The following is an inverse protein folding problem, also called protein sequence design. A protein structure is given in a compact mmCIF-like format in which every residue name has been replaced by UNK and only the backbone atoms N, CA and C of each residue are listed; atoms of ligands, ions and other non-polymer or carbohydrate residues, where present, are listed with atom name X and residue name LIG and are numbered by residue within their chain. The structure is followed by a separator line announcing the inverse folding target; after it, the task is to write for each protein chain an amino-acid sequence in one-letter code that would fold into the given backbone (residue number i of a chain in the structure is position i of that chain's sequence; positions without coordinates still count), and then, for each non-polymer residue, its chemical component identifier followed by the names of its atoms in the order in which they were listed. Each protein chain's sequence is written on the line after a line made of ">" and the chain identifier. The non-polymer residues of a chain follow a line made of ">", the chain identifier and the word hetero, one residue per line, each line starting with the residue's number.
data_IF_304954272150
#
_entry.id   IF_304954272150
#
_cell.length_a   1.000
_cell.length_b   1.000
_cell.length_c   1.000
_cell.angle_alpha   90.00
_cell.angle_beta   90.00
_cell.angle_gamma   90.00
#
_symmetry.space_group_name_H-M   'P 1'
#
loop_
_entity.id
_entity.type
_entity.pdbx_description
1 polymer ?
#
# COMPACT_ATOMS: atom_id res chain seq x y z
N UNK A 1 11.26 -31.53 41.18
CA UNK A 1 11.20 -30.37 40.81
C UNK A 1 12.42 -30.67 39.11
N UNK A 2 12.97 -31.32 39.13
CA UNK A 2 13.66 -31.64 38.00
C UNK A 2 12.66 -32.08 36.70
N UNK A 3 11.95 -32.98 36.94
CA UNK A 3 11.03 -33.41 36.19
C UNK A 3 10.44 -32.59 35.49
N UNK A 4 9.78 -31.44 36.03
CA UNK A 4 8.22 -31.15 35.88
C UNK A 4 9.36 -29.71 35.36
N UNK A 5 10.18 -29.27 35.48
CA UNK A 5 11.05 -28.00 34.59
C UNK A 5 11.45 -29.30 33.45
N UNK A 6 11.69 -30.04 33.31
CA UNK A 6 12.35 -30.82 31.86
C UNK A 6 10.99 -31.09 30.94
N UNK A 7 9.63 -31.26 31.71
CA UNK A 7 8.53 -31.54 30.53
C UNK A 7 8.30 -30.22 30.10
N UNK A 8 8.00 -29.27 31.03
CA UNK A 8 7.62 -27.63 30.44
C UNK A 8 9.02 -27.31 29.05
N UNK A 9 10.50 -27.63 29.52
CA UNK A 9 10.93 -27.49 28.54
C UNK A 9 10.57 -27.94 27.61
N UNK A 10 10.12 -29.17 27.21
CA UNK A 10 10.03 -29.90 26.28
C UNK A 10 8.77 -29.27 25.38
N UNK A 11 7.43 -28.94 26.38
CA UNK A 11 6.42 -28.60 25.43
C UNK A 11 6.97 -27.19 25.06
N UNK A 12 7.69 -26.20 25.59
CA UNK A 12 8.02 -24.85 24.77
C UNK A 12 9.04 -25.29 23.57
N UNK A 13 10.00 -26.48 23.78
CA UNK A 13 10.79 -26.95 22.51
C UNK A 13 9.89 -27.12 21.83
N UNK A 14 8.83 -27.79 22.01
CA UNK A 14 8.08 -28.45 20.83
C UNK A 14 7.42 -27.52 20.13
N UNK A 15 6.63 -26.35 21.61
CA UNK A 15 5.52 -25.03 20.51
C UNK A 15 7.02 -24.49 19.99
N UNK A 16 7.97 -24.36 19.38
CA UNK A 16 8.65 -23.21 18.89
C UNK A 16 9.12 -24.14 18.07
N UNK A 17 9.50 -25.67 17.51
CA UNK A 17 9.56 -26.59 16.31
C UNK A 17 8.17 -26.07 15.74
N UNK A 18 7.28 -26.35 16.26
CA UNK A 18 5.45 -26.29 15.69
C UNK A 18 5.32 -25.16 15.45
N UNK A 19 5.67 -23.59 15.60
CA UNK A 19 6.29 -22.47 15.00
C UNK A 19 7.07 -22.14 13.95
N UNK A 20 8.04 -22.83 14.19
CA UNK A 20 9.11 -22.81 13.07
C UNK A 20 8.63 -23.41 11.79
N UNK A 21 8.05 -24.61 11.97
CA UNK A 21 7.32 -24.93 10.69
C UNK A 21 6.56 -24.98 10.65
N UNK A 22 5.03 -23.86 11.19
CA UNK A 22 4.38 -23.04 10.67
C UNK A 22 4.85 -21.74 9.80
N UNK A 23 5.88 -21.35 9.97
CA UNK A 23 6.73 -20.17 9.21
C UNK A 23 7.29 -20.44 7.96
N UNK A 24 7.71 -21.65 8.64
CA UNK A 24 8.48 -22.44 6.60
C UNK A 24 7.28 -22.77 5.70
N UNK A 25 6.02 -23.35 5.97
CA UNK A 25 5.45 -23.23 5.35
C UNK A 25 4.49 -22.13 4.84
N UNK A 26 4.16 -21.32 5.59
CA UNK A 26 4.09 -19.54 5.27
C UNK A 26 4.86 -19.14 4.17
N UNK A 27 6.23 -19.34 4.71
CA UNK A 27 7.26 -19.02 3.90
C UNK A 27 6.85 -18.92 2.29
N UNK A 28 7.12 -20.63 2.44
CA UNK A 28 7.06 -21.04 1.11
C UNK A 28 5.86 -20.85 0.02
N UNK A 29 4.97 -20.71 0.23
CA UNK A 29 3.38 -20.05 0.37
C UNK A 29 3.82 -19.20 -0.21
N UNK A 30 3.96 -17.95 0.26
CA UNK A 30 5.05 -16.30 -0.07
C UNK A 30 5.23 -16.58 -1.20
N UNK A 31 6.83 -17.09 -0.96
CA UNK A 31 7.28 -17.70 -2.37
C UNK A 31 7.08 -17.80 -2.98
N UNK A 32 6.01 -18.29 -3.61
CA UNK A 32 5.23 -18.80 -5.05
C UNK A 32 4.48 -17.64 -5.26
N UNK A 33 3.57 -16.91 -4.22
CA UNK A 33 2.85 -15.45 -4.70
C UNK A 33 4.08 -14.53 -4.99
N UNK A 34 4.96 -14.35 -4.30
CA UNK A 34 5.64 -13.37 -5.04
C UNK A 34 6.18 -13.53 -6.37
N UNK A 35 6.49 -14.90 -6.74
CA UNK A 35 7.06 -15.76 -7.95
C UNK A 35 5.86 -15.08 -9.26
N UNK A 36 4.50 -14.82 -8.76
CA UNK A 36 3.51 -14.73 -9.31
C UNK A 36 3.31 -13.08 -9.91
N UNK A 37 3.85 -12.29 -8.58
CA UNK A 37 4.02 -10.49 -9.04
C UNK A 37 5.34 -10.50 -9.53
N UNK A 38 6.58 -11.57 -9.77
CA UNK A 38 7.42 -11.20 -10.67
C UNK A 38 7.18 -11.38 -12.30
N UNK A 39 6.40 -11.85 -12.55
CA UNK A 39 5.59 -11.93 -13.62
C UNK A 39 4.29 -10.93 -14.32
N UNK A 40 4.14 -9.79 -13.15
CA UNK A 40 3.36 -8.87 -13.25
C UNK A 40 3.28 -8.07 -14.72
N UNK A 41 4.77 -7.85 -14.90
CA UNK A 41 5.01 -6.75 -16.19
C UNK A 41 4.32 -7.52 -17.66
N UNK A 42 4.12 -9.09 -17.92
CA UNK A 42 3.09 -9.47 -18.64
C UNK A 42 1.93 -10.17 -18.32
N UNK A 43 1.09 -9.98 -19.40
CA UNK A 43 -0.10 -10.07 -19.20
C UNK A 43 -0.17 -11.52 -19.08
N UNK A 44 0.52 -12.38 -20.18
CA UNK A 44 0.14 -13.19 -20.83
C UNK A 44 0.83 -14.92 -19.83
N UNK A 45 1.84 -13.95 -19.15
CA UNK A 45 2.27 -14.61 -17.94
C UNK A 45 1.86 -14.94 -16.49
N UNK A 46 1.56 -13.72 -16.10
CA UNK A 46 0.59 -13.74 -14.93
C UNK A 46 -0.45 -14.06 -14.23
N UNK A 47 -1.43 -13.98 -15.67
CA UNK A 47 -2.74 -14.43 -15.53
C UNK A 47 -2.91 -15.65 -15.30
N UNK A 48 -2.41 -16.54 -16.33
CA UNK A 48 -2.29 -17.90 -15.73
C UNK A 48 -1.51 -18.23 -14.83
N UNK A 49 -0.33 -17.97 -14.21
CA UNK A 49 0.33 -18.21 -13.40
C UNK A 49 -0.84 -17.77 -11.74
N UNK A 50 -0.87 -16.47 -11.62
CA UNK A 50 -1.91 -16.45 -10.48
C UNK A 50 -3.33 -17.10 -10.60
N UNK A 51 -3.98 -17.88 -11.41
CA UNK A 51 -4.51 -18.42 -12.20
C UNK A 51 -4.39 -20.00 -11.65
N UNK A 52 -3.41 -20.36 -11.96
CA UNK A 52 -2.90 -22.06 -11.24
C UNK A 52 -2.28 -21.27 -9.45
N UNK A 53 -2.33 -20.59 -8.99
CA UNK A 53 -1.65 -20.11 -7.67
C UNK A 53 -3.23 -20.34 -7.19
N UNK A 54 -4.03 -19.40 -7.62
CA UNK A 54 -5.45 -19.63 -6.14
C UNK A 54 -6.30 -20.51 -6.40
N UNK A 55 -6.05 -21.87 -7.85
CA UNK A 55 -6.43 -23.05 -7.88
C UNK A 55 -5.84 -24.33 -7.26
N UNK A 56 -4.54 -23.86 -7.04
CA UNK A 56 -3.69 -25.00 -6.50
C UNK A 56 -3.73 -24.77 -5.05
N UNK A 57 -4.08 -23.49 -4.36
CA UNK A 57 -3.49 -23.42 -2.58
C UNK A 57 -4.88 -24.16 -1.80
N UNK A 58 -4.68 -24.99 -1.46
CA UNK A 58 -5.99 -25.46 -0.05
C UNK A 58 -5.99 -24.34 0.71
N UNK A 59 -5.00 -23.55 0.89
CA UNK A 59 -5.03 -22.05 2.33
C UNK A 59 -5.99 -21.00 2.12
N UNK A 60 -7.18 -20.84 2.73
CA UNK A 60 -8.06 -19.84 2.20
C UNK A 60 -7.04 -18.41 2.69
N UNK A 61 -6.33 -18.06 3.22
CA UNK A 61 -5.57 -17.06 3.66
C UNK A 61 -4.80 -16.59 2.28
N UNK A 62 -4.01 -17.42 1.79
CA UNK A 62 -3.16 -17.23 0.29
C UNK A 62 -3.82 -17.34 -0.76
N UNK A 63 -5.57 -17.75 -1.03
CA UNK A 63 -6.10 -17.84 -2.12
C UNK A 63 -6.85 -16.43 -2.20
N UNK A 64 -6.91 -16.23 -0.60
CA UNK A 64 -7.62 -14.95 -1.23
C UNK A 64 -6.60 -13.30 -1.07
N UNK A 65 -5.21 -13.51 -0.28
CA UNK A 65 -4.11 -13.23 -1.58
C UNK A 65 -3.77 -13.33 -2.73
N UNK A 66 -4.09 -14.15 -3.28
CA UNK A 66 -3.79 -14.47 -4.92
C UNK A 66 -4.58 -13.50 -5.23
N UNK A 67 -6.63 -13.61 -4.84
CA UNK A 67 -7.26 -12.91 -5.93
C UNK A 67 -7.27 -11.39 -5.82
N UNK A 68 -6.67 -11.12 -4.58
CA UNK A 68 -6.07 -9.20 -4.85
C UNK A 68 -5.16 -9.03 -5.89
N UNK A 69 -4.33 -10.02 -5.79
CA UNK A 69 -3.26 -9.97 -7.09
C UNK A 69 -3.57 -9.81 -8.09
N UNK A 70 -4.56 -10.62 -8.48
CA UNK A 70 -5.50 -10.84 -9.36
C UNK A 70 -6.22 -9.63 -9.92
N UNK A 71 -7.07 -9.19 -9.04
CA UNK A 71 -7.74 -8.01 -8.85
C UNK A 71 -6.70 -6.75 -9.39
N UNK A 72 -5.49 -6.36 -8.44
CA UNK A 72 -4.72 -5.25 -9.17
C UNK A 72 -4.04 -5.45 -10.49
N UNK A 73 -3.73 -6.89 -10.91
CA UNK A 73 -3.76 -7.51 -12.79
C UNK A 73 -4.85 -6.89 -13.42
N UNK A 74 -5.79 -7.04 -13.10
CA UNK A 74 -7.04 -7.11 -13.95
C UNK A 74 -7.06 -5.39 -14.14
N UNK A 75 -6.79 -4.33 -12.84
CA UNK A 75 -6.83 -2.83 -12.90
C UNK A 75 -5.69 -2.50 -14.29
N UNK A 76 -4.65 -3.10 -13.35
CA UNK A 76 -2.80 -2.68 -14.33
C UNK A 76 -3.46 -2.84 -15.63
N UNK A 77 -3.89 -4.19 -15.72
CA UNK A 77 -4.26 -4.08 -18.09
C UNK A 77 -5.43 -3.63 -18.30
N UNK A 78 -5.98 -2.89 -17.31
CA UNK A 78 -7.77 -1.89 -18.25
C UNK A 78 -8.61 -3.38 -18.27
N UNK A 79 -8.70 -4.16 -17.48
CA UNK A 79 -10.00 -5.40 -18.13
C UNK A 79 -11.11 -4.67 -17.52
N UNK A 80 -12.52 -5.19 -18.49
CA UNK A 80 -13.48 -4.51 -18.25
C UNK A 80 -13.66 -4.49 -16.78
N UNK A 81 -15.32 -3.60 -16.05
CA UNK A 81 -15.42 -3.60 -14.85
C UNK A 81 -16.25 -4.86 -14.73
N UNK A 82 -17.19 -5.47 -15.52
CA UNK A 82 -17.84 -6.53 -14.76
C UNK A 82 -16.87 -7.81 -14.34
N UNK A 83 -15.33 -8.19 -15.05
CA UNK A 83 -14.65 -9.10 -14.92
C UNK A 83 -13.87 -8.57 -13.61
N UNK A 84 -13.44 -7.81 -13.27
CA UNK A 84 -13.11 -6.60 -12.03
C UNK A 84 -13.71 -6.97 -10.78
N UNK A 85 -15.41 -6.77 -11.01
CA UNK A 85 -16.44 -6.72 -10.12
C UNK A 85 -16.39 -8.22 -9.51
N UNK A 86 -16.77 -9.11 -10.50
CA UNK A 86 -16.60 -10.50 -10.25
C UNK A 86 -15.72 -11.37 -8.96
N UNK A 87 -14.16 -10.37 -9.75
CA UNK A 87 -12.92 -10.53 -8.66
C UNK A 87 -13.28 -9.82 -7.27
N UNK A 88 -13.87 -8.94 -7.50
CA UNK A 88 -14.28 -8.25 -6.11
C UNK A 88 -14.99 -9.17 -5.14
N UNK A 89 -16.01 -9.48 -6.01
CA UNK A 89 -16.79 -10.69 -4.86
C UNK A 89 -16.68 -11.77 -4.79
N UNK A 90 -15.20 -12.71 -4.87
CA UNK A 90 -14.82 -13.47 -4.66
C UNK A 90 -13.74 -13.10 -3.43
N UNK A 91 -13.15 -12.12 -3.24
CA UNK A 91 -12.27 -11.95 -2.45
C UNK A 91 -13.40 -11.86 -0.80
N UNK A 92 -13.22 -12.75 -0.45
CA UNK A 92 -13.14 -12.78 1.22
C UNK A 92 -12.18 -12.55 2.17
N UNK A 93 -12.30 -11.10 2.77
CA UNK A 93 -11.55 -10.03 3.30
C UNK A 93 -11.25 -11.33 4.82
N UNK A 94 -12.14 -11.47 5.53
CA UNK A 94 -12.37 -12.07 6.75
C UNK A 94 -11.36 -13.04 6.90
N UNK A 95 -10.80 -13.83 5.25
CA UNK A 95 -9.56 -14.97 5.70
C UNK A 95 -8.73 -14.46 5.83
N UNK A 96 -8.15 -12.64 5.70
CA UNK A 96 -6.86 -12.43 5.84
C UNK A 96 -6.79 -11.89 7.31
N UNK A 97 -8.18 -11.13 7.63
CA UNK A 97 -7.85 -10.89 8.86
C UNK A 97 -8.07 -11.57 10.18
N UNK A 98 -9.16 -12.51 10.38
CA UNK A 98 -9.77 -12.94 11.23
C UNK A 98 -9.00 -14.53 11.63
N UNK A 99 -7.92 -14.74 12.53
CA UNK A 99 -7.45 -16.02 12.80
C UNK A 99 -8.55 -16.80 13.21
N UNK A 100 -8.79 -18.23 12.52
CA UNK A 100 -9.44 -18.83 12.89
C UNK A 100 -9.74 -19.65 13.80
N UNK A 101 -8.42 -19.95 14.37
CA UNK A 101 -7.48 -20.82 15.62
C UNK A 101 -7.96 -19.68 16.59
N UNK A 102 -7.97 -18.60 17.07
CA UNK A 102 -8.27 -17.15 17.84
C UNK A 102 -9.34 -15.95 17.16
N UNK A 103 -10.23 -16.01 17.19
CA UNK A 103 -11.08 -15.09 16.61
C UNK A 103 -10.99 -13.27 17.46
N UNK A 104 -10.56 -13.81 18.94
CA UNK A 104 -9.75 -12.68 19.91
C UNK A 104 -8.19 -11.69 19.10
N UNK A 105 -7.71 -12.92 18.22
CA UNK A 105 -6.55 -11.97 17.05
C UNK A 105 -7.07 -12.03 16.13
N UNK A 106 -6.47 -10.75 15.42
CA UNK A 106 -6.51 -10.38 14.23
C UNK A 106 -5.04 -10.79 13.56
N UNK A 107 -5.01 -10.73 11.75
CA UNK A 107 -3.91 -11.49 11.17
C UNK A 107 -3.38 -10.48 10.48
N UNK A 108 -4.13 -8.86 10.77
CA UNK A 108 -3.70 -7.50 9.76
C UNK A 108 -2.76 -7.75 9.60
N UNK A 109 -1.59 -7.37 11.21
CA UNK A 109 -0.53 -6.99 10.86
C UNK A 109 0.47 -8.30 10.24
N UNK A 110 -0.02 -9.79 9.87
CA UNK A 110 1.12 -10.58 8.66
C UNK A 110 0.38 -10.49 7.44
N UNK A 111 -0.30 -9.59 7.00
CA UNK A 111 -1.47 -9.54 5.51
C UNK A 111 -1.18 -7.78 5.12
N UNK A 112 -0.30 -7.32 5.73
CA UNK A 112 -0.42 -5.81 5.18
C UNK A 112 0.04 -5.03 4.25
N UNK A 113 0.67 -6.03 3.27
CA UNK A 113 0.98 -6.72 2.12
C UNK A 113 -0.43 -6.77 1.06
N UNK A 114 -1.12 -7.54 1.60
CA UNK A 114 -2.20 -7.63 0.13
C UNK A 114 -3.11 -6.34 1.05
N UNK A 115 -3.40 -5.71 1.94
CA UNK A 115 -3.85 -4.24 2.69
C UNK A 115 -3.31 -3.54 1.55
N UNK A 116 -2.32 -3.25 1.44
CA UNK A 116 -1.31 -2.13 0.66
C UNK A 116 -1.89 -2.34 -0.76
N UNK A 117 -2.07 -3.41 -1.56
CA UNK A 117 -2.71 -3.78 -2.94
C UNK A 117 -4.00 -3.60 -2.58
N UNK A 118 -4.65 -3.72 -2.06
CA UNK A 118 -6.11 -3.08 -2.12
C UNK A 118 -6.27 -2.16 -2.17
N UNK A 119 -5.92 -1.26 -0.82
CA UNK A 119 -6.18 0.06 -0.23
C UNK A 119 -5.60 1.23 -1.39
N UNK A 120 -4.54 0.72 -2.20
CA UNK A 120 -3.56 1.48 -2.25
C UNK A 120 -3.23 1.60 -3.88
N UNK A 121 -2.32 0.16 -4.42
CA UNK A 121 -1.88 -0.27 -5.26
C UNK A 121 -2.72 0.10 -6.43
N UNK A 122 -4.15 -0.68 -6.14
CA UNK A 122 -5.65 -1.01 -7.17
C UNK A 122 -6.20 0.78 -7.23
N UNK A 123 -6.07 1.31 -6.15
CA UNK A 123 -6.33 3.02 -6.09
C UNK A 123 -5.88 3.60 -7.12
N UNK A 124 -4.45 3.90 -7.08
CA UNK A 124 -3.56 4.41 -7.60
C UNK A 124 -3.55 4.13 -8.83
N UNK A 125 -3.68 3.03 -9.47
CA UNK A 125 -4.08 2.84 -10.93
C UNK A 125 -5.37 3.28 -11.15
N UNK A 126 -6.72 2.70 -10.54
CA UNK A 126 -8.07 3.45 -10.90
C UNK A 126 -7.86 4.92 -11.17
N UNK A 127 -7.20 6.12 -9.95
CA UNK A 127 -7.25 7.00 -10.31
C UNK A 127 -6.54 7.84 -11.50
N UNK A 128 -5.72 7.12 -12.07
CA UNK A 128 -4.41 7.42 -12.80
C UNK A 128 -5.44 7.04 -14.52
N UNK A 129 -6.58 6.13 -13.74
CA UNK A 129 -7.70 5.97 -15.27
C UNK A 129 -8.51 7.09 -15.44
N UNK A 130 -8.44 7.48 -14.49
CA UNK A 130 -9.66 8.75 -14.43
C UNK A 130 -10.86 7.51 -13.91
N UNK A 131 -10.80 6.48 -13.49
CA UNK A 131 -12.04 5.30 -13.30
C UNK A 131 -12.90 5.72 -11.89
N UNK A 132 -13.62 6.24 -11.78
CA UNK A 132 -14.00 6.92 -10.35
C UNK A 132 -15.08 6.00 -10.04
N UNK A 133 -15.87 4.93 -10.70
CA UNK A 133 -16.78 3.97 -10.87
C UNK A 133 -15.67 3.04 -10.07
N UNK A 134 -15.13 2.21 -10.58
CA UNK A 134 -13.95 1.42 -10.36
C UNK A 134 -13.54 1.97 -8.47
N UNK A 135 -13.11 3.16 -8.34
CA UNK A 135 -12.24 3.37 -8.00
C UNK A 135 -13.77 3.53 -6.04
N UNK A 136 -14.78 4.10 -6.78
CA UNK A 136 -15.82 3.90 -5.59
C UNK A 136 -16.46 2.26 -5.15
N UNK A 137 -15.94 1.17 -6.57
CA UNK A 137 -15.87 -0.07 -5.95
C UNK A 137 -14.68 -0.82 -4.89
N UNK A 138 -13.50 -0.37 -5.09
CA UNK A 138 -12.59 -0.65 -4.06
C UNK A 138 -12.50 0.08 -2.62
N UNK A 139 -13.23 1.24 -2.79
CA UNK A 139 -13.63 1.73 -1.55
C UNK A 139 -14.80 1.25 -0.60
N UNK A 140 -16.05 0.52 -1.35
CA UNK A 140 -16.77 -0.05 -0.77
C UNK A 140 -16.51 -1.17 -0.45
N UNK A 141 -15.65 -2.07 -1.02
CA UNK A 141 -14.99 -3.64 -0.43
C UNK A 141 -14.23 -2.92 1.00
N UNK A 142 -13.58 -2.15 1.04
CA UNK A 142 -12.33 -1.78 2.02
C UNK A 142 -13.72 -1.80 3.44
N UNK A 143 -14.90 -0.99 2.54
CA UNK A 143 -15.84 -0.61 4.00
C UNK A 143 -16.12 -1.87 4.65
N UNK A 144 -16.50 -2.99 3.97
CA UNK A 144 -16.80 -4.22 4.44
C UNK A 144 -16.42 -4.72 6.10
N UNK A 145 -15.23 -4.44 5.93
CA UNK A 145 -13.95 -4.48 7.44
C UNK A 145 -13.63 -3.68 8.21
N UNK A 146 -14.44 -1.92 7.79
CA UNK A 146 -14.02 -0.68 8.54
C UNK A 146 -13.63 -1.27 9.66
N UNK A 147 -14.62 -1.77 10.68
CA UNK A 147 -14.31 -2.12 12.14
C UNK A 147 -12.92 -3.05 12.69
N UNK A 148 -12.86 -3.41 11.95
CA UNK A 148 -11.34 -3.97 11.99
C UNK A 148 -10.01 -3.23 11.87
N UNK A 149 -10.76 -1.98 11.39
CA UNK A 149 -9.19 -1.50 10.58
C UNK A 149 -8.78 0.26 11.30
N UNK A 150 -9.93 0.16 12.17
CA UNK A 150 -9.57 1.94 13.24
C UNK A 150 -8.50 1.90 13.49
N UNK A 151 -7.62 1.19 14.09
CA UNK A 151 -6.11 1.36 14.66
C UNK A 151 -5.20 0.69 13.79
N UNK A 152 -5.68 0.32 12.62
CA UNK A 152 -4.50 -0.01 11.53
C UNK A 152 -4.22 1.09 10.73
N UNK A 153 -2.48 2.04 10.91
CA UNK A 153 -1.95 2.96 10.11
C UNK A 153 -2.59 2.79 8.86
N UNK A 154 -2.70 1.94 7.92
CA UNK A 154 -2.79 2.00 6.34
C UNK A 154 -4.10 2.23 6.35
N UNK A 155 -4.79 2.04 7.26
CA UNK A 155 -6.14 2.49 7.11
C UNK A 155 -7.06 3.93 7.47
N UNK A 156 -5.93 4.46 8.04
CA UNK A 156 -5.85 6.05 8.56
C UNK A 156 -5.60 6.53 7.33
N UNK A 157 -3.75 6.33 6.75
CA UNK A 157 -3.87 6.59 5.14
C UNK A 157 -4.33 6.75 3.93
N UNK A 158 -5.18 5.29 4.47
CA UNK A 158 -6.16 5.15 2.84
C UNK A 158 -7.23 5.74 2.69
N UNK A 159 -7.86 6.35 4.41
CA UNK A 159 -8.93 7.24 4.62
C UNK A 159 -8.55 8.48 4.09
N UNK A 160 -7.28 9.24 4.32
CA UNK A 160 -6.57 10.14 3.92
C UNK A 160 -6.13 10.17 2.29
N UNK A 161 -5.93 9.01 1.95
CA UNK A 161 -6.03 8.84 0.40
C UNK A 161 -7.10 9.36 -0.46
N UNK A 162 -8.70 8.22 0.41
CA UNK A 162 -9.84 8.89 -0.16
C UNK A 162 -10.54 10.48 -0.65
N UNK A 163 -10.53 11.68 0.94
CA UNK A 163 -10.01 12.40 0.75
C UNK A 163 -9.14 13.42 -0.57
N UNK A 164 -8.12 12.98 -0.10
CA UNK A 164 -7.12 13.34 -1.95
C UNK A 164 -7.88 12.83 -3.17
N UNK A 165 -8.65 11.54 -3.16
CA UNK A 165 -9.20 11.29 -4.63
C UNK A 165 -10.24 11.93 -4.83
N UNK A 166 -11.25 12.67 -3.81
CA UNK A 166 -12.31 12.90 -3.87
C UNK A 166 -12.66 14.48 -3.83
N UNK A 167 -11.56 15.01 -3.22
CA UNK A 167 -11.45 16.40 -3.14
C UNK A 167 -12.27 16.74 -1.59
N UNK A 168 -12.02 16.37 -0.81
CA UNK A 168 -12.72 16.62 0.44
C UNK A 168 -11.61 17.09 1.72
N UNK A 169 -12.24 17.73 2.00
CA UNK A 169 -11.56 18.81 3.44
C UNK A 169 -10.19 19.04 3.54
N UNK A 170 -9.12 18.98 3.78
CA UNK A 170 -8.20 19.14 3.48
C UNK A 170 -7.11 18.18 2.47
N UNK A 171 -8.07 17.54 1.73
CA UNK A 171 -7.46 16.04 1.11
C UNK A 171 -6.61 15.45 1.58
N UNK A 172 -6.50 15.18 3.29
CA UNK A 172 -5.53 14.29 3.58
C UNK A 172 -4.20 15.06 4.48
N UNK A 173 -4.28 16.04 4.25
CA UNK A 173 -2.77 16.70 4.35
C UNK A 173 -2.43 16.67 6.13
N UNK A 174 -2.95 16.83 6.60
CA UNK A 174 -3.30 16.64 8.39
C UNK A 174 -2.47 15.14 8.67
N UNK A 175 -3.32 14.64 7.95
CA UNK A 175 -3.15 12.51 8.71
C UNK A 175 -1.00 12.81 7.80
N UNK A 176 -1.57 12.94 6.52
CA UNK A 176 0.16 13.03 5.93
C UNK A 176 1.21 13.61 6.61
N UNK A 177 1.05 14.64 6.96
CA UNK A 177 1.98 15.18 8.02
C UNK A 177 2.46 14.80 9.30
N UNK A 178 0.81 14.53 9.82
CA UNK A 178 1.21 13.76 10.75
C UNK A 178 2.40 12.73 11.05
N UNK A 179 2.00 11.44 9.69
CA UNK A 179 2.82 10.76 9.54
C UNK A 179 4.29 10.64 8.73
N UNK A 180 4.77 11.75 8.37
CA UNK A 180 6.09 12.33 8.14
C UNK A 180 6.55 12.70 9.12
N UNK A 181 6.13 13.46 10.34
CA UNK A 181 6.75 13.70 11.22
C UNK A 181 6.64 12.70 12.28
N UNK A 182 6.18 12.35 12.30
CA UNK A 182 6.35 10.37 13.32
C UNK A 182 5.09 10.61 14.29
N UNK A 183 4.31 11.39 14.19
CA UNK A 183 3.04 11.95 15.31
C UNK A 183 1.48 11.42 15.14
N UNK A 184 1.45 10.51 14.48
CA UNK A 184 1.11 8.95 14.58
C UNK A 184 1.04 8.13 15.11
N UNK A 185 0.50 8.32 16.88
CA UNK A 185 0.89 7.55 17.66
C UNK A 185 -0.40 6.44 17.81
N UNK A 186 0.05 5.26 18.65
CA UNK A 186 -0.88 4.39 18.84
C UNK A 186 -1.67 3.34 17.70
N UNK A 187 -1.37 3.84 16.48
CA UNK A 187 -1.28 3.25 15.38
C UNK A 187 -0.86 1.54 15.24
N UNK A 188 -1.22 0.68 14.19
CA UNK A 188 -0.26 -0.99 14.53
C UNK A 188 -0.27 -0.83 13.07
N UNK A 189 1.30 -1.19 12.55
CA UNK A 189 2.07 -1.34 11.46
C UNK A 189 2.90 -2.19 11.73
N UNK A 190 2.98 -3.21 10.67
CA UNK A 190 4.50 -3.28 10.72
C UNK A 190 5.63 -3.11 10.30
N UNK A 191 6.69 -3.11 11.11
CA UNK A 191 8.18 -2.36 10.76
C UNK A 191 8.23 -2.15 9.30
N UNK A 192 7.98 -3.00 8.30
CA UNK A 192 8.35 -3.12 6.89
C UNK A 192 7.17 -2.36 6.29
N UNK A 193 6.01 -2.32 6.55
CA UNK A 193 5.11 -1.08 5.83
C UNK A 193 5.57 0.04 6.24
N UNK A 194 6.35 0.14 7.33
CA UNK A 194 5.96 1.46 7.69
C UNK A 194 6.88 2.79 6.89
N UNK A 195 7.81 2.60 6.47
CA UNK A 195 8.90 3.11 5.41
C UNK A 195 7.88 3.27 4.17
N UNK A 196 7.23 2.35 3.24
CA UNK A 196 6.17 2.56 2.49
C UNK A 196 5.24 3.43 2.60
N UNK A 197 4.48 3.65 3.79
CA UNK A 197 3.64 4.15 4.32
C UNK A 197 4.33 5.44 3.86
N UNK A 198 4.94 5.96 4.95
CA UNK A 198 6.03 7.36 5.09
C UNK A 198 5.88 7.91 3.45
N UNK A 199 6.54 6.73 2.68
CA UNK A 199 6.76 7.17 0.92
C UNK A 199 5.86 8.27 0.15
N UNK A 200 4.36 7.03 0.80
CA UNK A 200 3.41 7.04 0.31
C UNK A 200 2.35 8.70 0.46
N UNK A 201 2.54 8.78 1.93
CA UNK A 201 2.47 10.02 2.53
C UNK A 201 2.99 11.25 1.75
N UNK A 202 4.34 11.14 1.89
CA UNK A 202 5.25 11.99 1.45
C UNK A 202 4.48 12.29 -0.13
N UNK A 203 4.42 11.35 -1.29
CA UNK A 203 3.81 11.13 -3.02
C UNK A 203 2.18 12.11 -2.29
N UNK A 204 1.46 12.35 -1.57
CA UNK A 204 0.65 12.96 -1.29
C UNK A 204 0.93 14.25 -1.08
N UNK A 205 1.58 14.47 -0.49
CA UNK A 205 1.80 15.83 0.07
C UNK A 205 2.12 16.75 -0.86
N UNK A 206 3.36 16.17 -2.03
CA UNK A 206 3.79 16.71 -2.95
C UNK A 206 3.19 16.80 -3.70
N UNK A 207 1.75 15.70 -4.46
CA UNK A 207 0.71 16.14 -5.08
C UNK A 207 0.02 17.35 -4.54
N UNK A 208 -0.09 17.72 -3.30
CA UNK A 208 -0.89 18.94 -2.51
C UNK A 208 -0.15 19.80 -2.72
N UNK A 209 1.22 19.75 -2.72
CA UNK A 209 2.09 21.18 -3.06
C UNK A 209 1.77 21.51 -4.69
N UNK A 210 2.17 20.22 -5.40
CA UNK A 210 2.22 20.22 -7.09
C UNK A 210 0.25 21.42 -7.34
N UNK A 211 -0.58 20.95 -6.50
CA UNK A 211 -2.04 21.23 -6.68
C UNK A 211 -2.15 23.03 -6.21
N UNK A 212 -1.34 22.82 -5.55
CA UNK A 212 -1.70 24.36 -4.79
C UNK A 212 -0.82 25.12 -4.84
N UNK A 213 0.26 24.62 -6.01
CA UNK A 213 1.78 26.13 -5.94
C UNK A 213 2.48 25.99 -4.72
N UNK A 214 2.30 25.65 -3.91
CA UNK A 214 3.30 25.62 -2.70
C UNK A 214 4.30 25.13 -2.58
N UNK A 215 5.01 26.14 -2.68
CA UNK A 215 6.58 26.30 -2.77
C UNK A 215 7.41 25.86 -0.96
N UNK A 216 6.93 26.03 -0.05
CA UNK A 216 7.45 25.31 1.16
C UNK A 216 7.30 24.27 1.46
N UNK A 217 5.99 23.65 1.16
CA UNK A 217 5.22 22.13 1.56
C UNK A 217 6.58 21.59 0.13
N UNK A 218 6.29 21.35 -0.75
CA UNK A 218 7.12 21.35 -2.37
C UNK A 218 8.76 21.09 -1.75
N UNK A 219 9.04 21.90 -0.76
CA UNK A 219 10.84 22.18 -0.62
C UNK A 219 10.85 20.89 0.52
N UNK A 220 9.73 20.28 1.28
CA UNK A 220 9.63 19.51 2.59
C UNK A 220 9.93 18.39 2.68
N UNK A 221 9.08 17.71 0.81
CA UNK A 221 8.91 16.58 0.67
C UNK A 221 10.00 16.45 -0.61
N UNK A 222 10.44 17.31 -1.11
CA UNK A 222 11.95 17.27 -2.34
C UNK A 222 12.24 15.82 -1.85
N UNK A 223 13.20 16.18 -0.78
CA UNK A 223 13.81 14.28 -0.04
C UNK A 223 13.99 13.68 -0.50
N UNK A 224 12.51 12.88 0.37
CA UNK A 224 11.45 12.27 0.68
C UNK A 224 11.40 11.36 -0.70
N UNK A 225 10.50 12.25 -1.44
CA UNK A 225 10.11 11.69 -3.01
C UNK A 225 11.15 11.37 -3.99
N UNK A 226 12.36 12.34 -4.41
CA UNK A 226 13.39 11.81 -5.15
C UNK A 226 13.60 11.15 -4.85
N UNK A 227 14.32 10.26 -3.39
CA UNK A 227 14.75 9.19 -3.15
C UNK A 227 13.90 8.29 -3.41
N UNK A 228 12.19 7.98 -3.11
CA UNK A 228 11.80 7.40 -3.50
C UNK A 228 11.30 7.14 -5.43
N UNK A 229 11.43 8.17 -5.65
CA UNK A 229 11.39 7.87 -7.21
C UNK A 229 13.01 7.20 -8.06
N UNK A 230 13.95 7.32 -7.38
CA UNK A 230 15.00 6.62 -7.84
C UNK A 230 14.83 4.68 -8.03
N UNK A 231 13.49 4.43 -6.95
CA UNK A 231 13.16 3.02 -6.86
C UNK A 231 11.82 2.96 -8.17
N UNK A 232 12.08 1.73 -8.46
CA UNK A 232 10.92 1.29 -9.88
C UNK A 232 9.33 1.60 -9.43
N UNK A 233 9.19 1.03 -7.98
CA UNK A 233 7.55 1.41 -7.53
C UNK A 233 7.37 2.52 -7.29
N UNK A 234 8.39 3.57 -6.44
CA UNK A 234 7.97 4.87 -6.22
C UNK A 234 7.77 5.24 -7.76
N UNK A 235 8.44 5.52 -8.33
CA UNK A 235 8.57 6.14 -9.58
C UNK A 235 7.00 5.40 -10.66
N UNK A 236 6.52 4.75 -10.15
CA UNK A 236 5.59 4.14 -11.23
C UNK A 236 4.31 4.61 -10.21
N UNK A 237 4.16 4.75 -8.34
CA UNK A 237 3.08 5.33 -8.13
C UNK A 237 3.52 6.84 -8.32
N UNK A 238 4.31 7.53 -8.02
CA UNK A 238 4.10 9.12 -8.83
C UNK A 238 3.47 9.56 -9.79
N UNK A 239 4.18 8.36 -10.82
CA UNK A 239 3.25 8.84 -12.26
C UNK A 239 1.96 8.44 -12.11
N UNK A 240 1.52 7.24 -11.18
CA UNK A 240 -0.19 6.78 -11.09
C UNK A 240 -0.74 8.16 -10.55
N UNK A 241 -0.52 8.65 -9.75
CA UNK A 241 -0.67 10.22 -9.03
C UNK A 241 -0.74 11.46 -9.53
N UNK A 242 0.38 11.21 -10.96
CA UNK A 242 0.37 12.70 -11.52
C UNK A 242 0.71 13.94 -11.04
N UNK A 243 1.98 13.17 -10.06
CA UNK A 243 2.60 13.59 -9.79
C UNK A 243 4.41 13.87 -10.54
N UNK A 244 4.28 15.23 -10.83
CA UNK A 244 5.89 15.18 -11.20
C UNK A 244 7.15 15.65 -10.38
N UNK A 245 7.97 15.21 -10.89
CA UNK A 245 9.39 15.26 -10.36
C UNK A 245 9.57 17.11 -9.64
N UNK A 246 9.81 17.10 -8.78
CA UNK A 246 9.53 18.44 -7.93
C UNK A 246 11.28 18.88 -8.75
N UNK A 247 11.59 19.28 -9.76
CA UNK A 247 13.13 19.68 -10.47
C UNK A 247 13.40 20.47 -9.60
N UNK A 248 14.61 20.45 -9.18
CA UNK A 248 15.73 21.86 -8.73
C UNK A 248 15.52 23.09 -9.95
N UNK A 249 14.93 22.69 -10.78
CA UNK A 249 15.52 23.80 -12.07
C UNK A 249 14.44 25.02 -11.95
N UNK A 250 13.33 24.80 -11.76
CA UNK A 250 12.58 25.97 -11.39
C UNK A 250 12.23 27.01 -10.49
N UNK A 251 12.92 26.93 -9.30
CA UNK A 251 13.17 27.87 -7.64
C UNK A 251 14.70 28.62 -8.50
N UNK A 252 15.85 28.45 -9.36
CA UNK A 252 16.23 29.66 -9.62
C UNK A 252 16.57 30.04 -11.09
N UNK A 253 15.09 30.23 -11.78
CA UNK A 253 14.97 31.67 -12.64
C UNK A 253 14.45 32.89 -12.23
N UNK A 254 14.40 33.08 -11.23
CA UNK A 254 13.56 34.53 -10.82
C UNK A 254 14.55 35.23 -9.92
N UNK A 255 15.76 35.45 -10.01
CA UNK A 255 17.00 36.34 -9.04
C UNK A 255 17.74 36.70 -10.04
N UNK A 256 17.55 37.03 -11.03
CA UNK A 256 18.43 37.67 -12.05
C UNK A 256 17.81 38.08 -13.25
N UNK A 257 16.38 39.62 -12.81
CA UNK A 257 15.87 39.98 -14.26
C UNK A 257 16.00 41.26 -13.54
N UNK A 258 16.51 41.96 -12.57
CA UNK A 258 16.57 43.42 -11.76
C UNK A 258 17.52 44.25 -13.00
N UNK A 259 16.74 44.92 -14.26
CA UNK A 259 17.44 46.20 -14.53
C UNK A 259 18.72 46.57 -14.41
N UNK A 260 19.84 46.71 -14.34
CA UNK A 260 21.06 47.62 -13.95
C UNK A 260 20.70 49.08 -15.12
N UNK A 261 19.80 49.75 -14.03
CA UNK A 261 19.58 51.39 -14.44
C UNK A 261 21.01 51.72 -14.04
N UNK A 262 22.14 52.24 -15.32
CA UNK A 262 23.34 53.28 -15.02
C UNK A 262 22.47 54.33 -15.17
N UNK A 263 22.37 55.20 -14.48
CA UNK A 263 22.72 56.59 -14.17
C UNK A 263 24.02 56.91 -15.14
N UNK A 264 23.94 57.83 -15.75
CA UNK A 264 24.62 58.78 -16.48
C UNK A 264 26.25 59.27 -15.87
N UNK A 265 27.07 59.35 -17.26
CA UNK A 265 27.76 60.62 -17.47
C UNK A 265 28.05 60.68 -19.19
#
# INVERSE_FOLDING_TARGET
>A
MSLLITIVCFAISAGMLISLLTLLKRSKKMKKLITCVDQISDESLFFPAIDQFIDSIQDPEFAAKGEILKLWGLIKYQHDLPEIEACLERIDLSKIIIDPKNRRRNKIGLNEDSFYYLCFACSFKAYSQNNEELLNRLHEKVLEKEDYFQDQLFYQLYTASWAWYTKQGDCGEAVFMDLAQGLIKKMKCSRQMLDIYRNIAAAFLAGIAQARKDEELAQRVEKPVSHWASTEMGANILRDLGIHEISQSQVWSKAEDEPKTKDEA
#
